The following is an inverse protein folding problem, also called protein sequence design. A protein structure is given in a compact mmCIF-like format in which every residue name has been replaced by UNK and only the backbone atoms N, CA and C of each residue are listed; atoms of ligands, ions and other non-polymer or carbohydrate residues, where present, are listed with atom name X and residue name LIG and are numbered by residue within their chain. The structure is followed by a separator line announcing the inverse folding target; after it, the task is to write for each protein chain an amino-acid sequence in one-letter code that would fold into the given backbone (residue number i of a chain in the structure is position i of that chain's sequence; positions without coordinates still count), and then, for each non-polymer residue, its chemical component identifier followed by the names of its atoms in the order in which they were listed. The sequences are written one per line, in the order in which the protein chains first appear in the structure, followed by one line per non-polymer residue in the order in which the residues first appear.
data_IF_880873428024
#
_entry.id   IF_880873428024
#
_cell.length_a   1.000
_cell.length_b   1.000
_cell.length_c   1.000
_cell.angle_alpha   90.00
_cell.angle_beta   90.00
_cell.angle_gamma   90.00
#
_symmetry.space_group_name_H-M   'P 1'
#
loop_
_entity.id
_entity.type
_entity.pdbx_description
1 polymer ?
#
# COMPACT_ATOMS: atom_id res chain seq x y z
N UNK A 1 -38.44 35.33 4.62
CA UNK A 1 -39.01 33.61 4.39
C UNK A 1 -37.78 33.03 3.96
N UNK A 2 -37.04 32.22 5.09
CA UNK A 2 -36.05 31.34 5.31
C UNK A 2 -34.88 31.67 4.67
N UNK A 3 -34.27 32.55 5.71
CA UNK A 3 -32.70 32.51 5.93
C UNK A 3 -32.78 31.41 7.52
N UNK A 4 -31.80 30.09 6.73
CA UNK A 4 -31.88 28.80 7.27
C UNK A 4 -31.90 27.58 6.45
N UNK A 5 -30.63 27.08 6.79
CA UNK A 5 -29.39 26.36 6.44
C UNK A 5 -28.53 26.25 6.21
N UNK A 6 -27.65 27.47 6.51
CA UNK A 6 -26.37 27.38 6.64
C UNK A 6 -25.97 26.61 7.65
N UNK A 7 -26.17 25.09 7.95
CA UNK A 7 -25.79 24.63 9.17
C UNK A 7 -25.05 23.19 8.50
N UNK A 8 -23.81 23.11 8.80
CA UNK A 8 -23.30 21.93 9.07
C UNK A 8 -23.33 20.71 8.50
N UNK A 9 -22.43 20.22 7.75
CA UNK A 9 -21.55 19.11 7.80
C UNK A 9 -20.08 19.56 7.59
N UNK A 10 -19.71 20.79 8.24
CA UNK A 10 -18.30 20.90 8.60
C UNK A 10 -17.89 19.70 9.81
N UNK A 11 -17.90 18.22 9.70
CA UNK A 11 -17.42 17.96 10.06
C UNK A 11 -15.91 17.83 9.54
N UNK A 12 -14.89 18.58 10.14
CA UNK A 12 -13.61 18.66 10.28
C UNK A 12 -13.27 16.98 10.80
N UNK A 13 -13.57 16.33 9.52
CA UNK A 13 -13.44 14.78 9.31
C UNK A 13 -11.87 14.49 9.71
N UNK A 14 -11.87 14.35 11.05
CA UNK A 14 -10.64 13.24 11.80
C UNK A 14 -10.01 12.41 10.27
N UNK A 15 -9.13 12.62 9.51
CA UNK A 15 -8.73 12.22 8.26
C UNK A 15 -8.40 10.45 9.26
N UNK A 16 -9.16 9.91 8.69
CA UNK A 16 -9.23 8.57 9.39
C UNK A 16 -7.61 7.53 9.12
N UNK A 17 -6.89 8.38 9.42
CA UNK A 17 -5.17 7.89 9.48
C UNK A 17 -5.41 6.23 9.08
N UNK A 18 -5.84 5.49 9.84
CA UNK A 18 -6.35 4.27 9.53
C UNK A 18 -6.65 3.84 7.96
N UNK A 19 -7.95 4.67 7.37
CA UNK A 19 -8.24 3.95 6.36
C UNK A 19 -7.22 4.69 5.42
N UNK A 20 -6.30 5.74 5.39
CA UNK A 20 -5.77 5.72 4.55
C UNK A 20 -4.33 4.97 4.30
N UNK A 21 -4.29 4.24 5.55
CA UNK A 21 -3.09 3.38 5.83
C UNK A 21 -3.42 2.29 5.53
N UNK A 22 -4.91 1.75 5.75
CA UNK A 22 -5.74 0.68 4.83
C UNK A 22 -5.85 0.92 3.04
N UNK A 23 -5.92 1.65 2.74
CA UNK A 23 -5.96 2.11 1.32
C UNK A 23 -4.41 1.93 1.00
N UNK A 24 -3.51 2.71 1.64
CA UNK A 24 -2.07 2.46 1.02
C UNK A 24 -1.36 1.10 1.27
N UNK A 25 -1.99 0.45 2.21
CA UNK A 25 -2.19 -1.08 1.91
C UNK A 25 -2.91 -2.12 1.04
N UNK A 26 -3.89 -1.30 0.54
CA UNK A 26 -4.45 -1.93 -0.71
C UNK A 26 -3.85 -1.67 -2.00
N UNK A 27 -3.25 -0.65 -1.87
CA UNK A 27 -2.54 -0.29 -3.26
C UNK A 27 -1.31 -1.20 -3.99
N UNK A 28 -0.45 -1.38 -2.41
CA UNK A 28 0.87 -2.28 -2.57
C UNK A 28 0.37 -3.64 -3.07
N UNK A 29 -0.67 -4.19 -2.69
CA UNK A 29 -0.84 -5.65 -3.08
C UNK A 29 -1.10 -5.54 -4.67
N UNK A 30 -2.39 -4.46 -4.86
CA UNK A 30 -2.78 -4.53 -6.33
C UNK A 30 -1.44 -4.22 -7.02
N UNK A 31 0.02 -3.61 -7.23
CA UNK A 31 0.93 -3.10 -7.72
C UNK A 31 2.03 -4.82 -7.64
N UNK A 32 1.98 -5.29 -6.81
CA UNK A 32 2.23 -6.80 -6.67
C UNK A 32 1.56 -7.71 -7.48
N UNK A 33 0.82 -7.60 -7.83
CA UNK A 33 -0.72 -8.39 -8.45
C UNK A 33 -0.15 -7.97 -9.65
N UNK A 34 -0.24 -6.58 -9.97
CA UNK A 34 -0.03 -6.46 -11.93
C UNK A 34 1.35 -6.96 -12.23
N UNK A 35 2.58 -6.64 -11.27
CA UNK A 35 3.94 -6.96 -11.79
C UNK A 35 3.83 -8.21 -11.81
N UNK A 36 3.56 -9.37 -10.81
CA UNK A 36 3.67 -10.94 -10.98
C UNK A 36 2.66 -11.23 -12.29
N UNK A 37 1.50 -10.57 -12.61
CA UNK A 37 0.61 -10.80 -13.66
C UNK A 37 1.45 -10.47 -15.06
N UNK A 38 1.72 -9.36 -15.12
CA UNK A 38 3.15 -8.84 -16.18
C UNK A 38 4.47 -9.83 -16.58
N UNK A 39 4.63 -10.92 -15.32
CA UNK A 39 5.54 -12.06 -15.68
C UNK A 39 4.58 -13.32 -16.63
N UNK A 40 3.82 -13.48 -16.27
CA UNK A 40 3.17 -14.49 -16.43
C UNK A 40 3.21 -15.06 -17.92
N UNK A 41 3.63 -13.82 -19.41
CA UNK A 41 3.90 -14.32 -20.54
C UNK A 41 5.07 -14.66 -20.80
N UNK A 42 5.94 -13.87 -19.51
CA UNK A 42 8.16 -14.12 -19.72
C UNK A 42 7.75 -15.33 -19.06
N UNK A 43 6.83 -16.39 -18.34
CA UNK A 43 7.04 -17.38 -17.75
C UNK A 43 6.54 -18.77 -19.00
N UNK A 44 5.95 -18.28 -19.93
CA UNK A 44 5.48 -19.54 -21.03
C UNK A 44 6.89 -19.27 -21.74
N UNK A 45 7.73 -18.14 -22.33
CA UNK A 45 8.38 -18.21 -23.39
C UNK A 45 9.53 -19.14 -23.43
N UNK A 46 9.82 -20.20 -22.71
CA UNK A 46 10.50 -21.46 -22.35
C UNK A 46 11.93 -20.94 -22.36
N UNK A 47 12.20 -19.72 -21.95
CA UNK A 47 13.75 -19.29 -22.18
C UNK A 47 14.42 -18.94 -21.03
N UNK A 48 14.89 -19.76 -20.46
CA UNK A 48 15.99 -19.84 -19.00
C UNK A 48 15.89 -18.75 -18.23
N UNK A 49 16.99 -18.19 -19.28
CA UNK A 49 17.25 -16.43 -18.87
C UNK A 49 16.45 -15.71 -18.36
N UNK A 50 15.30 -15.92 -19.09
CA UNK A 50 14.35 -14.73 -19.10
C UNK A 50 13.04 -15.11 -17.86
N UNK A 51 13.07 -16.43 -17.49
CA UNK A 51 12.31 -17.11 -16.41
C UNK A 51 12.94 -16.80 -15.44
N UNK A 52 14.43 -16.73 -15.42
CA UNK A 52 15.53 -16.69 -14.01
C UNK A 52 15.31 -15.34 -13.52
N UNK A 53 14.94 -14.21 -15.08
CA UNK A 53 14.92 -12.70 -14.37
C UNK A 53 13.40 -12.58 -13.67
N UNK A 54 12.56 -13.20 -14.29
CA UNK A 54 11.19 -12.87 -13.75
C UNK A 54 10.68 -13.60 -12.13
N UNK A 55 11.28 -14.69 -11.79
CA UNK A 55 11.50 -15.72 -10.97
C UNK A 55 12.47 -14.84 -9.88
N UNK A 56 13.65 -14.21 -9.89
CA UNK A 56 14.00 -12.93 -9.19
C UNK A 56 13.52 -11.92 -8.66
N UNK A 57 12.81 -11.35 -10.02
CA UNK A 57 11.75 -9.87 -9.39
C UNK A 57 10.82 -10.83 -8.91
N UNK A 58 9.97 -11.36 -8.74
CA UNK A 58 9.22 -12.20 -7.91
C UNK A 58 9.15 -12.07 -6.73
N UNK A 59 10.62 -13.40 -6.60
CA UNK A 59 10.69 -13.35 -5.11
C UNK A 59 11.14 -11.87 -4.76
N UNK A 60 12.18 -11.02 -5.16
CA UNK A 60 12.42 -9.71 -4.53
C UNK A 60 10.97 -9.00 -4.45
N UNK A 61 10.44 -9.27 -5.23
CA UNK A 61 9.10 -8.28 -4.95
C UNK A 61 8.03 -9.08 -3.52
N UNK A 62 8.29 -10.55 -3.14
CA UNK A 62 7.42 -10.92 -2.63
C UNK A 62 8.28 -10.31 -1.64
N UNK A 63 9.29 -10.51 -0.60
CA UNK A 63 10.03 -10.14 -0.10
C UNK A 63 10.32 -8.68 0.76
N UNK A 64 10.25 -7.86 -0.57
CA UNK A 64 10.12 -6.61 -0.41
C UNK A 64 8.76 -5.85 0.21
N UNK A 65 7.93 -6.26 -0.44
CA UNK A 65 6.33 -6.20 0.09
C UNK A 65 6.18 -6.52 1.80
N UNK A 66 6.53 -7.76 1.55
CA UNK A 66 6.13 -8.21 3.24
C UNK A 66 6.99 -7.57 4.31
N UNK A 67 8.81 -7.33 4.21
CA UNK A 67 9.76 -6.22 4.85
C UNK A 67 9.01 -4.91 4.89
N UNK A 68 8.80 -4.15 3.71
CA UNK A 68 9.02 -2.63 3.76
C UNK A 68 7.72 -2.06 4.40
N UNK A 69 6.63 -2.97 4.55
CA UNK A 69 5.54 -2.63 4.79
C UNK A 69 4.89 -2.49 5.97
N UNK A 70 5.50 -3.56 6.76
CA UNK A 70 5.60 -3.73 7.95
C UNK A 70 6.55 -2.53 8.52
N UNK A 71 7.89 -2.67 8.05
CA UNK A 71 8.65 -2.08 9.00
C UNK A 71 8.49 -0.63 8.78
N UNK A 72 7.83 -0.11 7.62
CA UNK A 72 7.45 1.66 7.52
C UNK A 72 6.57 2.14 8.46
N UNK A 73 5.53 0.77 9.11
CA UNK A 73 4.63 1.17 9.90
C UNK A 73 5.08 1.37 11.53
N UNK A 74 5.65 0.27 11.91
CA UNK A 74 7.00 0.61 12.59
C UNK A 74 7.84 1.47 13.17
N UNK A 75 8.67 1.72 11.84
CA UNK A 75 9.57 2.88 11.73
C UNK A 75 8.96 4.41 11.99
N UNK A 76 7.57 4.40 11.28
CA UNK A 76 7.03 5.66 11.33
C UNK A 76 6.32 6.28 12.95
N UNK A 77 6.38 4.79 13.36
CA UNK A 77 5.61 5.10 15.28
C UNK A 77 6.71 5.65 15.75
N UNK A 78 8.21 4.91 15.49
CA UNK A 78 9.14 5.04 16.16
C UNK A 78 9.89 6.43 16.07
N UNK A 79 10.36 6.79 14.74
CA UNK A 79 10.88 8.24 14.43
C UNK A 79 9.52 9.37 14.52
N UNK A 80 8.30 9.50 14.45
CA UNK A 80 7.49 10.43 14.40
C UNK A 80 6.69 10.45 16.16
N UNK A 81 6.94 9.53 17.04
CA UNK A 81 7.10 9.27 18.53
C UNK A 81 5.75 9.81 18.53
N UNK A 82 4.41 9.32 17.67
CA UNK A 82 3.34 9.45 18.51
C UNK A 82 2.92 8.85 18.97
N UNK A 83 3.09 8.97 20.33
CA UNK A 83 2.22 8.85 21.46
C UNK A 83 0.59 9.60 21.22
N UNK A 84 -0.27 8.69 21.02
CA UNK A 84 -1.78 8.85 20.74
C UNK A 84 -1.88 8.47 22.71
N UNK A 85 -0.96 9.67 23.25
CA UNK A 85 -1.91 9.83 24.71
C UNK A 85 -2.88 10.90 24.25
N UNK A 86 -4.09 10.55 24.40
CA UNK A 86 -5.42 11.04 24.31
C UNK A 86 -5.99 11.59 22.70
#
# INVERSE_FOLDING_TARGET
RKTGEVASSEGMHTRDTKDLIAKAFAVIFVVAGVSIASMMPLLMSGIVEITGFALSSIFGMLIGVFITRPAYGVIVEQLYGYTPSD
#
